data_IF_624437427983
#
_entry.id   IF_624437427983
#
_cell.length_a   1.000
_cell.length_b   1.000
_cell.length_c   1.000
_cell.angle_alpha   90.00
_cell.angle_beta   90.00
_cell.angle_gamma   90.00
#
_symmetry.space_group_name_H-M   'P 1'
#
loop_
_entity.id
_entity.type
_entity.pdbx_description
1 polymer ?
#
# COMPACT_ATOMS: atom_id res chain seq x y z
N UNK A 1 17.19 26.57 -6.96
CA UNK A 1 15.80 25.93 -6.44
C UNK A 1 15.16 24.84 -7.69
N UNK A 2 15.77 23.53 -7.06
CA UNK A 2 16.02 22.32 -7.98
C UNK A 2 14.54 21.52 -8.09
N UNK A 3 13.98 22.12 -9.05
CA UNK A 3 12.92 20.96 -9.53
C UNK A 3 13.34 19.40 -10.30
N UNK A 4 13.82 18.88 -9.02
CA UNK A 4 14.74 17.66 -9.44
C UNK A 4 13.67 16.36 -9.74
N UNK A 5 14.24 15.83 -11.21
CA UNK A 5 13.51 14.60 -11.46
C UNK A 5 13.00 13.46 -10.66
N UNK A 6 13.98 13.65 -9.30
CA UNK A 6 13.46 12.61 -8.63
C UNK A 6 12.43 12.50 -7.55
N UNK A 7 11.83 14.00 -7.69
CA UNK A 7 10.92 14.03 -6.84
C UNK A 7 9.69 13.55 -7.64
N UNK A 8 9.71 13.93 -8.99
CA UNK A 8 8.71 13.51 -9.63
C UNK A 8 9.03 11.85 -10.03
N UNK A 9 9.66 11.42 -9.86
CA UNK A 9 10.11 9.81 -10.02
C UNK A 9 9.51 9.20 -8.63
N UNK A 10 10.00 10.14 -7.81
CA UNK A 10 8.98 9.60 -6.03
C UNK A 10 8.01 9.45 -5.85
N UNK A 11 7.26 10.43 -6.18
CA UNK A 11 5.73 10.60 -6.85
C UNK A 11 4.37 9.78 -7.63
N UNK A 12 6.11 9.31 -8.24
CA UNK A 12 5.33 8.43 -9.63
C UNK A 12 5.10 6.91 -8.92
N UNK A 13 6.39 6.80 -8.36
CA UNK A 13 6.69 4.83 -7.58
C UNK A 13 5.68 5.36 -6.66
N UNK A 14 5.56 6.21 -5.77
CA UNK A 14 4.88 6.74 -4.60
C UNK A 14 3.38 5.90 -5.02
N UNK A 15 3.26 6.91 -6.26
CA UNK A 15 1.30 6.99 -6.24
C UNK A 15 1.03 5.16 -7.02
N UNK A 16 2.23 4.60 -7.48
CA UNK A 16 2.03 3.18 -8.55
C UNK A 16 1.92 2.43 -6.89
N UNK A 17 2.87 2.49 -5.79
CA UNK A 17 2.87 1.45 -4.96
C UNK A 17 1.44 1.61 -4.31
N UNK A 18 1.14 2.69 -3.93
CA UNK A 18 -0.06 2.93 -3.40
C UNK A 18 -1.33 2.61 -3.87
N UNK A 19 -1.20 2.66 -5.39
CA UNK A 19 -2.62 1.95 -6.10
C UNK A 19 -2.11 0.31 -6.08
N UNK A 20 -1.58 -0.13 -6.53
CA UNK A 20 -0.79 -1.72 -6.02
C UNK A 20 -1.52 -2.20 -4.94
N UNK A 21 -1.31 -1.34 -3.51
CA UNK A 21 -1.13 -1.87 -2.59
C UNK A 21 -2.81 -1.93 -2.02
N UNK A 22 -3.40 -0.64 -2.87
CA UNK A 22 -4.80 -0.38 -2.65
C UNK A 22 -5.63 -2.15 -3.28
N UNK A 23 -5.14 -1.83 -4.66
CA UNK A 23 -5.55 -3.33 -5.71
C UNK A 23 -5.50 -4.77 -4.39
N UNK A 24 -4.23 -5.20 -3.79
CA UNK A 24 -4.35 -6.07 -3.56
C UNK A 24 -5.27 -6.04 -1.81
N UNK A 25 -5.61 -5.07 -1.46
CA UNK A 25 -6.02 -4.50 -0.17
C UNK A 25 -7.74 -5.19 -0.53
N UNK A 26 -8.37 -4.46 -1.60
CA UNK A 26 -9.34 -4.80 -2.32
C UNK A 26 -9.83 -6.33 -2.60
N UNK A 27 -8.86 -6.99 -3.81
CA UNK A 27 -8.62 -8.32 -3.69
C UNK A 27 -8.72 -8.99 -2.36
N UNK A 28 -7.89 -8.95 -1.28
CA UNK A 28 -7.55 -9.29 -0.36
C UNK A 28 -8.70 -9.39 0.98
N UNK A 29 -9.81 -8.54 0.92
CA UNK A 29 -11.26 -8.02 1.58
C UNK A 29 -12.08 -9.72 0.81
N UNK A 30 -11.85 -10.04 -0.66
CA UNK A 30 -12.58 -11.28 -1.11
C UNK A 30 -11.90 -12.32 -0.62
N UNK A 31 -10.65 -12.48 -0.11
CA UNK A 31 -9.99 -13.49 -0.07
C UNK A 31 -8.85 -13.42 1.18
N UNK A 32 -9.69 -12.88 2.36
CA UNK A 32 -9.04 -12.82 3.85
C UNK A 32 -7.90 -13.87 4.18
N UNK A 33 -9.15 -15.00 3.89
CA UNK A 33 -7.90 -16.29 5.05
C UNK A 33 -6.70 -16.81 3.88
N UNK A 34 -6.84 -16.52 2.53
CA UNK A 34 -5.48 -16.33 2.33
C UNK A 34 -4.37 -15.89 1.85
N UNK A 35 -4.90 -14.13 2.38
CA UNK A 35 -3.81 -13.01 2.74
C UNK A 35 -3.39 -12.88 4.01
N UNK A 36 -4.11 -13.94 5.23
CA UNK A 36 -3.79 -13.55 6.29
C UNK A 36 -2.85 -15.26 5.89
N UNK A 37 -2.90 -16.18 5.59
CA UNK A 37 -1.70 -17.51 5.32
C UNK A 37 -0.44 -17.03 4.61
N UNK A 38 -0.87 -16.10 3.13
CA UNK A 38 0.59 -15.54 2.97
C UNK A 38 1.25 -14.53 3.85
N UNK A 39 0.67 -13.65 4.77
CA UNK A 39 1.12 -12.58 5.68
C UNK A 39 2.22 -13.37 6.80
N UNK A 40 1.61 -14.64 7.21
CA UNK A 40 1.55 -15.39 8.27
C UNK A 40 2.97 -15.92 7.95
N UNK A 41 3.17 -16.88 7.27
CA UNK A 41 4.10 -17.56 5.91
C UNK A 41 5.34 -16.49 5.63
N UNK A 42 4.97 -15.09 4.92
CA UNK A 42 6.05 -14.13 5.51
C UNK A 42 6.69 -13.86 6.29
N UNK A 43 5.87 -13.37 7.12
CA UNK A 43 6.11 -12.54 8.44
C UNK A 43 6.92 -13.27 9.61
N UNK A 44 6.61 -15.63 9.57
CA UNK A 44 7.20 -15.94 10.01
C UNK A 44 8.38 -16.23 9.79
N UNK A 45 8.71 -16.51 8.16
CA UNK A 45 10.34 -16.00 7.95
C UNK A 45 10.96 -15.09 8.42
N UNK A 46 10.44 -13.50 8.46
CA UNK A 46 10.92 -12.76 9.08
C UNK A 46 11.20 -12.81 10.32
N UNK A 47 10.67 -13.15 11.24
CA UNK A 47 10.29 -12.63 12.47
C UNK A 47 10.26 -13.84 13.33
N UNK A 48 10.03 -14.93 12.61
CA UNK A 48 9.71 -16.01 13.52
C UNK A 48 7.87 -16.52 14.09
N UNK A 49 7.50 -17.65 13.69
CA UNK A 49 6.14 -18.04 13.99
C UNK A 49 5.46 -17.64 15.12
N UNK A 50 5.88 -17.23 16.32
CA UNK A 50 5.49 -17.08 17.68
C UNK A 50 4.89 -15.24 17.18
N UNK A 51 5.75 -14.48 16.41
CA UNK A 51 5.42 -12.85 16.62
C UNK A 51 4.29 -13.07 14.89
N UNK A 52 4.60 -13.94 14.11
CA UNK A 52 3.52 -13.78 13.50
C UNK A 52 2.17 -14.07 13.36
N UNK A 53 2.05 -15.40 14.34
CA UNK A 53 0.45 -15.27 14.91
C UNK A 53 -0.23 -14.42 15.71
N UNK A 54 0.88 -13.40 16.20
CA UNK A 54 0.41 -12.38 17.34
C UNK A 54 -0.03 -11.20 15.95
N UNK A 55 0.62 -10.90 14.77
CA UNK A 55 0.42 -9.69 14.16
C UNK A 55 -0.37 -9.98 12.84
N UNK A 56 0.06 -11.45 12.25
CA UNK A 56 -1.26 -11.77 11.45
C UNK A 56 -2.06 -12.32 11.41
N UNK A 57 -2.95 -12.42 12.90
CA UNK A 57 -4.08 -13.21 12.94
C UNK A 57 -5.28 -12.82 11.76
N UNK A 58 -6.60 -13.37 11.19
CA UNK A 58 -6.95 -13.18 10.24
C UNK A 58 -8.31 -11.83 10.11
N UNK A 59 -8.13 -11.23 12.02
CA UNK A 59 -8.66 -10.25 12.01
C UNK A 59 -7.59 -8.88 11.65
N UNK A 60 -6.54 -9.21 12.33
CA UNK A 60 -5.83 -8.35 12.27
C UNK A 60 -5.75 -7.71 10.77
N UNK A 61 -5.22 -9.10 9.85
CA UNK A 61 -5.38 -8.82 8.46
C UNK A 61 -6.39 -8.12 7.75
N UNK A 62 -7.96 -8.33 8.32
CA UNK A 62 -8.99 -7.75 8.09
C UNK A 62 -8.69 -6.68 7.53
N UNK A 63 -8.30 -5.83 8.93
CA UNK A 63 -8.61 -4.69 9.56
C UNK A 63 -7.51 -3.78 8.57
N UNK A 64 -6.41 -4.87 8.79
CA UNK A 64 -5.36 -3.81 7.79
C UNK A 64 -5.58 -3.72 6.10
N UNK A 65 -6.42 -4.50 5.95
CA UNK A 65 -6.70 -4.48 4.51
C UNK A 65 -7.89 -3.71 3.95
N UNK A 66 -8.91 -3.81 5.18
CA UNK A 66 -10.11 -2.56 5.14
C UNK A 66 -9.35 -1.21 5.03
N UNK A 67 -9.01 -0.77 5.74
CA UNK A 67 -7.76 0.45 5.83
C UNK A 67 -7.00 1.00 5.01
N UNK A 68 -6.43 -0.14 4.23
CA UNK A 68 -6.10 0.34 2.97
C UNK A 68 -6.59 0.54 1.84
N UNK A 69 -7.47 -0.21 1.62
CA UNK A 69 -8.61 -0.61 0.74
C UNK A 69 -9.38 0.93 0.75
N UNK A 70 -10.03 1.86 2.01
CA UNK A 70 -10.09 2.55 2.40
C UNK A 70 -9.33 4.21 2.03
N UNK A 71 -8.22 3.84 2.42
CA UNK A 71 -7.17 5.18 2.55
C UNK A 71 -6.49 5.13 1.22
N UNK A 72 -6.11 4.02 0.66
CA UNK A 72 -5.26 3.80 -0.15
C UNK A 72 -5.81 4.94 -1.49
N UNK A 73 -7.18 4.92 -2.63
CA UNK A 73 -7.66 5.48 -3.19
C UNK A 73 -7.47 7.16 -2.83
N UNK A 74 -7.39 7.92 -1.65
CA UNK A 74 -7.09 8.81 -1.45
C UNK A 74 -5.42 9.13 -1.78
N UNK A 75 -4.40 8.56 -1.07
CA UNK A 75 -2.91 8.62 -1.94
C UNK A 75 -2.70 8.61 -3.20
N UNK A 76 -3.56 7.74 -3.76
CA UNK A 76 -3.68 7.41 -5.41
C UNK A 76 -4.14 8.71 -5.84
N UNK A 77 -5.11 9.49 -5.67
CA UNK A 77 -5.74 10.43 -6.17
C UNK A 77 -4.89 11.95 -5.94
N UNK A 78 -4.01 12.29 -4.51
CA UNK A 78 -3.04 13.16 -4.36
C UNK A 78 -1.72 12.82 -4.76
N UNK A 79 -1.42 11.68 -5.16
CA UNK A 79 -0.18 11.22 -6.24
C UNK A 79 -0.55 11.61 -7.72
N UNK A 80 -1.65 11.69 -8.30
CA UNK A 80 -1.97 12.04 -9.77
C UNK A 80 -2.39 13.45 -9.76
N UNK A 81 -2.95 13.74 -8.74
CA UNK A 81 -2.67 15.62 -8.57
C UNK A 81 -0.98 16.20 -8.80
N UNK A 82 -0.07 15.58 -7.38
CA UNK A 82 0.93 16.02 -7.49
C UNK A 82 1.68 16.21 -9.42
N UNK A 83 1.30 14.63 -9.73
CA UNK A 83 1.70 14.60 -11.13
C UNK A 83 1.61 15.36 -12.18
N UNK A 84 -0.20 16.05 -12.31
CA UNK A 84 -0.27 16.34 -12.99
C UNK A 84 0.29 17.78 -12.92
N UNK A 85 -0.01 18.54 -11.34
CA UNK A 85 0.99 19.68 -11.04
C UNK A 85 2.34 20.09 -11.74
N UNK A 86 2.98 19.26 -11.47
CA UNK A 86 4.72 18.93 -12.15
C UNK A 86 4.54 19.25 -13.03
N UNK A 87 3.75 18.52 -13.87
CA UNK A 87 4.04 17.94 -15.44
C UNK A 87 3.51 19.56 -15.99
N UNK A 88 2.55 19.94 -15.67
CA UNK A 88 1.42 21.64 -15.91
C UNK A 88 2.87 22.79 -15.73
N UNK A 89 3.77 22.57 -14.80
CA UNK A 89 4.67 23.44 -14.17
C UNK A 89 3.59 24.20 -13.27
N UNK A 90 2.76 23.78 -12.57
CA UNK A 90 2.25 25.21 -12.04
C UNK A 90 2.96 24.42 -10.05
N UNK A 91 3.51 25.01 -10.08
CA UNK A 91 4.27 25.09 -8.15
C UNK A 91 3.65 25.74 -7.56
#
# INVERSE_FOLDING_TARGET
MQSPPDVLVFVIVWTLLSAGITAVSIYGLRNVDKMARFFHAAGAAMYGSRIADRFYSRRSTLVGLACNAAIGPVFVVIGIVMIVRNLLGVS
#
